data_IF_802163216594
#
_entry.id   IF_802163216594
#
_cell.length_a   1.000
_cell.length_b   1.000
_cell.length_c   1.000
_cell.angle_alpha   90.00
_cell.angle_beta   90.00
_cell.angle_gamma   90.00
#
_symmetry.space_group_name_H-M   'P 1'
#
loop_
_entity.id
_entity.type
_entity.pdbx_description
1 polymer ?
#
# COMPACT_ATOMS: atom_id res chain seq x y z
N UNK A 1 67.14 18.64 11.98
CA UNK A 1 66.19 19.10 11.83
C UNK A 1 65.25 18.94 10.81
N UNK A 2 66.18 18.67 10.14
CA UNK A 2 64.79 18.14 8.84
C UNK A 2 64.90 16.57 9.05
N UNK A 3 64.70 15.64 9.35
CA UNK A 3 64.35 14.39 9.89
C UNK A 3 63.14 14.24 10.96
N UNK A 4 63.06 15.48 12.24
CA UNK A 4 61.71 15.83 12.75
C UNK A 4 60.36 16.17 11.66
N UNK A 5 60.57 17.43 10.91
CA UNK A 5 59.70 18.00 9.62
C UNK A 5 58.98 16.65 9.39
N UNK A 6 59.59 15.32 8.84
CA UNK A 6 59.34 14.27 8.00
C UNK A 6 58.62 13.41 8.35
N UNK A 7 58.81 12.97 9.89
CA UNK A 7 58.20 12.10 11.25
C UNK A 7 57.10 12.99 11.17
N UNK A 8 56.83 14.39 11.12
CA UNK A 8 55.23 15.20 11.48
C UNK A 8 54.34 15.05 10.32
N UNK A 9 54.79 15.15 9.03
CA UNK A 9 54.21 14.86 8.00
C UNK A 9 53.66 13.49 7.66
N UNK A 10 54.36 12.21 8.04
CA UNK A 10 53.60 11.17 8.17
C UNK A 10 52.89 10.89 8.49
N UNK A 11 52.93 11.20 9.98
CA UNK A 11 52.07 11.26 10.75
C UNK A 11 50.58 12.16 10.83
N UNK A 12 50.77 13.09 10.22
CA UNK A 12 49.39 13.76 9.70
C UNK A 12 48.72 13.14 8.37
N UNK A 13 49.93 12.38 8.04
CA UNK A 13 48.91 12.04 6.97
C UNK A 13 48.29 10.44 6.93
N UNK A 14 48.63 10.08 8.24
CA UNK A 14 48.62 8.98 8.76
C UNK A 14 47.20 9.01 9.60
N UNK A 15 46.82 10.21 10.06
CA UNK A 15 45.96 10.81 10.97
C UNK A 15 44.81 10.65 10.21
N UNK A 16 44.87 11.31 8.51
CA UNK A 16 43.92 11.78 7.55
C UNK A 16 43.72 10.19 6.66
N UNK A 17 44.20 9.25 7.02
CA UNK A 17 43.67 8.22 6.84
C UNK A 17 42.65 7.07 7.31
N UNK A 18 43.11 8.08 8.68
CA UNK A 18 41.64 6.88 9.48
C UNK A 18 40.61 7.67 9.73
N UNK A 19 40.09 8.74 9.13
CA UNK A 19 38.72 9.36 9.32
C UNK A 19 37.69 8.98 8.08
N UNK A 20 38.17 8.12 7.06
CA UNK A 20 37.27 7.44 6.27
C UNK A 20 36.83 6.63 5.72
N UNK A 21 36.37 5.74 7.17
CA UNK A 21 36.09 4.84 7.61
C UNK A 21 34.57 5.49 8.04
N UNK A 22 33.73 5.51 7.31
CA UNK A 22 32.53 6.04 6.72
C UNK A 22 31.71 5.03 6.98
N UNK A 23 30.87 4.92 8.15
CA UNK A 23 29.70 3.94 8.75
C UNK A 23 29.00 3.73 7.57
N UNK A 24 29.04 2.58 6.78
CA UNK A 24 27.96 2.19 5.90
C UNK A 24 26.74 2.05 6.95
N UNK A 25 25.76 3.12 6.22
CA UNK A 25 24.45 2.92 6.76
C UNK A 25 23.31 1.49 6.74
N UNK A 26 24.38 1.03 6.16
CA UNK A 26 23.73 -0.30 5.67
C UNK A 26 23.12 -1.36 6.90
N UNK A 27 24.03 -1.43 7.71
CA UNK A 27 24.07 -2.40 9.14
C UNK A 27 22.76 -2.21 9.90
N UNK A 28 22.32 -0.97 10.16
CA UNK A 28 20.64 -0.89 10.85
C UNK A 28 19.58 -1.48 10.38
N UNK A 29 19.70 -2.29 9.23
CA UNK A 29 18.80 -3.02 8.67
C UNK A 29 18.72 -4.51 8.74
N UNK A 30 18.87 -4.87 9.96
CA UNK A 30 18.93 -6.62 9.59
C UNK A 30 17.93 -6.64 9.27
N UNK A 31 17.89 -7.26 8.14
CA UNK A 31 16.97 -8.40 6.58
C UNK A 31 16.67 -9.35 7.52
N UNK A 32 14.97 -9.82 8.30
CA UNK A 32 14.96 -10.53 8.98
C UNK A 32 15.27 -11.82 8.04
N UNK A 33 14.80 -11.69 6.68
CA UNK A 33 15.53 -13.10 5.95
C UNK A 33 14.52 -13.55 5.05
N UNK A 34 13.24 -13.26 5.65
CA UNK A 34 12.43 -14.35 5.21
C UNK A 34 11.22 -13.10 4.36
N UNK A 35 11.42 -11.97 3.57
CA UNK A 35 10.77 -11.13 2.97
C UNK A 35 11.20 -10.98 1.62
N UNK A 36 11.91 -11.74 0.54
CA UNK A 36 12.64 -11.38 -0.46
C UNK A 36 10.96 -10.23 -1.16
N UNK A 37 12.42 -9.12 -1.05
CA UNK A 37 11.62 -7.73 -1.71
C UNK A 37 11.27 -8.41 -3.28
N UNK A 38 12.07 -8.67 -4.19
CA UNK A 38 12.38 -8.82 -5.51
C UNK A 38 11.58 -10.05 -5.80
N UNK A 39 10.60 -9.71 -6.72
CA UNK A 39 9.94 -10.93 -7.61
C UNK A 39 10.55 -11.19 -8.71
N UNK A 40 11.05 -12.30 -9.42
CA UNK A 40 11.02 -12.61 -10.32
C UNK A 40 9.37 -12.79 -11.70
N UNK A 41 9.21 -12.10 -11.93
CA UNK A 41 8.22 -11.99 -13.35
C UNK A 41 7.73 -10.39 -12.82
N UNK A 42 6.28 -10.62 -13.84
CA UNK A 42 5.32 -9.46 -13.93
C UNK A 42 4.60 -8.76 -12.29
N UNK A 43 3.71 -7.78 -12.62
CA UNK A 43 2.82 -8.04 -11.31
C UNK A 43 1.77 -8.69 -11.45
N UNK A 44 1.29 -9.05 -12.62
CA UNK A 44 0.37 -9.90 -12.93
C UNK A 44 0.91 -11.79 -12.51
N UNK A 45 2.65 -12.11 -12.66
CA UNK A 45 2.56 -13.22 -12.62
C UNK A 45 2.91 -13.54 -10.72
N UNK A 46 2.89 -11.87 -10.20
CA UNK A 46 2.99 -11.90 -8.26
C UNK A 46 1.82 -12.18 -8.15
N UNK A 47 0.72 -11.43 -8.70
CA UNK A 47 -0.82 -12.28 -7.99
C UNK A 47 -1.20 -13.30 -7.94
N UNK A 48 -0.36 -14.35 -9.25
CA UNK A 48 -0.97 -15.13 -10.02
C UNK A 48 -0.24 -16.38 -8.82
N UNK A 49 1.32 -15.94 -8.54
CA UNK A 49 1.77 -17.12 -7.45
C UNK A 49 1.47 -16.55 -6.28
N UNK A 50 0.25 -15.92 -5.89
CA UNK A 50 -0.20 -15.89 -3.98
C UNK A 50 -1.81 -16.11 -4.46
N UNK A 51 -2.29 -17.54 -4.58
CA UNK A 51 -3.65 -17.40 -4.80
C UNK A 51 -4.25 -17.49 -3.45
N UNK A 52 -4.14 -17.80 -2.39
CA UNK A 52 -4.61 -17.28 -1.46
C UNK A 52 -5.14 -15.91 -0.88
N UNK A 53 -4.69 -14.83 -1.56
CA UNK A 53 -4.13 -13.70 -1.39
C UNK A 53 -5.13 -12.47 -1.97
N UNK A 54 -4.87 -13.34 -3.31
CA UNK A 54 -5.05 -12.29 -4.70
C UNK A 54 -5.44 -12.76 -5.76
N UNK A 55 -6.40 -14.24 -5.76
CA UNK A 55 -7.15 -14.97 -6.87
C UNK A 55 -8.16 -14.42 -7.34
N UNK A 56 -9.06 -13.90 -6.32
CA UNK A 56 -10.39 -12.78 -6.68
C UNK A 56 -9.57 -11.50 -7.88
N UNK A 57 -8.40 -11.14 -7.19
CA UNK A 57 -8.27 -10.19 -7.79
C UNK A 57 -7.27 -10.16 -8.90
N UNK A 58 -6.44 -11.42 -9.09
CA UNK A 58 -6.05 -11.67 -10.50
C UNK A 58 -7.18 -11.79 -11.32
N UNK A 59 -8.45 -12.54 -10.77
CA UNK A 59 -9.55 -13.05 -12.05
C UNK A 59 -10.15 -10.83 -11.95
N UNK A 60 -10.59 -10.25 -10.92
CA UNK A 60 -10.95 -8.52 -11.30
C UNK A 60 -9.82 -8.25 -12.80
N UNK A 61 -8.53 -8.70 -12.43
CA UNK A 61 -8.00 -7.72 -13.42
C UNK A 61 -8.09 -8.04 -14.98
N UNK A 62 -8.40 -9.57 -15.30
CA UNK A 62 -8.38 -10.09 -16.20
C UNK A 62 -10.09 -9.91 -16.85
N UNK A 63 -10.58 -9.66 -16.00
CA UNK A 63 -12.44 -9.47 -16.05
C UNK A 63 -12.12 -7.71 -16.82
N UNK A 64 -11.45 -6.98 -15.72
CA UNK A 64 -11.39 -4.90 -16.24
C UNK A 64 -10.68 -4.95 -17.62
N UNK A 65 -10.07 -5.92 -18.20
CA UNK A 65 -8.83 -5.90 -19.32
C UNK A 65 -7.89 -5.12 -18.95
N UNK A 66 -7.38 -5.81 -18.07
CA UNK A 66 -6.16 -4.57 -17.56
C UNK A 66 -4.74 -5.96 -17.38
N UNK A 67 -5.30 -7.19 -17.94
CA UNK A 67 -4.42 -8.13 -17.54
C UNK A 67 -2.93 -7.85 -18.39
N UNK A 68 -2.95 -6.75 -19.85
CA UNK A 68 -1.54 -6.13 -20.45
C UNK A 68 -1.05 -6.16 -19.63
N UNK A 69 -1.67 -4.47 -19.36
CA UNK A 69 -1.08 -3.22 -18.47
C UNK A 69 0.03 -4.31 -17.30
N UNK A 70 -0.81 -5.44 -16.45
CA UNK A 70 -0.41 -5.60 -15.36
C UNK A 70 0.65 -6.40 -15.52
N UNK A 71 1.05 -7.01 -16.73
CA UNK A 71 1.91 -7.80 -17.16
C UNK A 71 3.51 -7.33 -17.87
N UNK A 72 2.74 -5.70 -18.99
CA UNK A 72 3.82 -4.97 -19.72
C UNK A 72 4.51 -3.50 -19.05
N UNK A 73 3.46 -2.57 -18.32
CA UNK A 73 3.59 -2.01 -18.24
C UNK A 73 3.76 -1.17 -16.70
N UNK A 74 4.78 -0.20 -16.06
CA UNK A 74 5.27 -0.01 -15.39
C UNK A 74 4.42 1.25 -14.62
N UNK A 75 4.01 0.45 -13.60
CA UNK A 75 3.56 1.14 -12.42
C UNK A 75 3.66 1.03 -10.62
N UNK A 76 3.11 1.51 -9.91
CA UNK A 76 2.93 0.96 -8.56
C UNK A 76 1.80 0.62 -8.18
N UNK A 77 1.75 -0.36 -7.90
CA UNK A 77 0.04 -0.91 -7.50
C UNK A 77 0.33 -1.29 -5.82
N UNK A 78 -1.27 -0.72 -5.45
CA UNK A 78 -1.78 -0.78 -3.93
C UNK A 78 -2.47 -1.63 -4.13
N UNK A 79 -2.21 -2.98 -3.61
CA UNK A 79 -3.03 -4.23 -3.87
C UNK A 79 -3.81 -4.41 -2.84
N UNK A 80 -5.32 -4.20 -3.01
CA UNK A 80 -6.06 -4.90 -2.52
C UNK A 80 -6.22 -6.43 -2.08
N UNK A 81 -6.39 -6.63 -0.82
CA UNK A 81 -6.84 -8.52 -1.20
C UNK A 81 -8.12 -9.28 -1.45
N UNK A 82 -8.25 -10.62 -1.64
CA UNK A 82 -9.63 -11.76 -1.56
C UNK A 82 -10.45 -10.99 -0.58
N UNK A 83 -10.14 -11.01 0.44
CA UNK A 83 -11.12 -10.29 1.76
C UNK A 83 -11.78 -9.20 1.51
N UNK A 84 -11.09 -8.17 0.74
CA UNK A 84 -11.86 -7.17 0.44
C UNK A 84 -12.90 -7.49 -0.14
N UNK A 85 -13.25 -8.34 -1.78
CA UNK A 85 -13.85 -8.91 -2.39
C UNK A 85 -14.86 -9.33 -2.09
N UNK A 86 -14.58 -10.27 -0.88
CA UNK A 86 -15.06 -11.32 -0.06
C UNK A 86 -16.27 -10.17 0.90
N UNK A 87 -16.33 -9.51 1.69
CA UNK A 87 -16.51 -8.08 2.06
C UNK A 87 -17.64 -7.48 0.98
N UNK A 88 -16.89 -6.74 -0.02
CA UNK A 88 -17.70 -6.43 -0.92
C UNK A 88 -19.18 -7.36 -1.26
N UNK A 89 -18.99 -8.03 -1.54
CA UNK A 89 -19.88 -9.10 -2.47
C UNK A 89 -20.98 -9.42 -1.41
N UNK A 90 -20.29 -10.29 -0.23
CA UNK A 90 -21.13 -10.76 0.74
C UNK A 90 -21.76 -11.80 0.43
N UNK A 91 -23.09 -12.26 1.49
CA UNK A 91 -23.83 -13.45 1.63
C UNK A 91 -25.18 -12.69 1.23
N UNK A 92 -25.44 -13.11 0.46
CA UNK A 92 -27.27 -12.85 0.13
C UNK A 92 -28.39 -12.99 1.35
N UNK A 93 -27.73 -14.31 2.48
CA UNK A 93 -28.76 -14.47 3.64
C UNK A 93 -27.49 -14.39 4.69
N UNK A 94 -27.35 -13.46 5.55
CA UNK A 94 -26.77 -13.34 6.34
C UNK A 94 -27.11 -12.68 7.76
N UNK A 95 -26.58 -12.67 8.81
CA UNK A 95 -27.00 -12.30 10.09
C UNK A 95 -25.84 -10.72 10.28
N UNK A 96 -26.56 -9.66 10.75
CA UNK A 96 -25.28 -8.41 10.77
C UNK A 96 -24.41 -8.64 11.40
N UNK A 97 -23.78 -9.83 12.33
CA UNK A 97 -22.57 -10.19 13.59
C UNK A 97 -21.61 -10.72 12.10
N UNK A 98 -22.00 -11.54 11.26
CA UNK A 98 -21.52 -11.87 10.36
C UNK A 98 -20.39 -11.12 9.03
N UNK A 99 -21.03 -9.34 9.24
CA UNK A 99 -20.14 -8.88 8.41
C UNK A 99 -21.32 -8.97 6.88
N UNK A 100 -22.09 -9.26 6.91
CA UNK A 100 -23.24 -9.71 6.17
C UNK A 100 -23.82 -8.27 5.38
N UNK A 101 -23.38 -7.18 5.50
CA UNK A 101 -23.73 -6.02 4.21
C UNK A 101 -23.41 -5.56 3.31
N UNK A 102 -23.29 -6.86 2.75
CA UNK A 102 -22.46 -6.71 1.08
C UNK A 102 -23.46 -6.36 -0.18
N UNK A 103 -23.08 -6.44 -1.21
CA UNK A 103 -24.24 -6.39 -2.69
C UNK A 103 -24.90 -7.04 -2.51
N UNK A 104 -24.98 -8.70 -2.15
CA UNK A 104 -25.25 -9.57 -2.48
C UNK A 104 -26.97 -9.82 -1.46
N UNK A 105 -26.78 -8.93 0.00
CA UNK A 105 -28.13 -8.61 0.83
C UNK A 105 -28.24 -7.89 -0.08
N UNK A 106 -28.28 -6.55 -0.30
CA UNK A 106 -29.26 -5.73 -1.17
C UNK A 106 -29.75 -6.40 -1.97
N UNK A 107 -28.97 -6.64 -3.14
CA UNK A 107 -29.80 -7.56 -4.15
C UNK A 107 -30.52 -8.35 -4.27
N UNK A 108 -30.62 -9.01 -3.15
CA UNK A 108 -31.55 -10.22 -2.69
C UNK A 108 -32.52 -9.40 -1.90
N UNK A 109 -32.76 -8.01 -1.07
CA UNK A 109 -33.71 -7.52 -0.35
C UNK A 109 -34.62 -7.05 -1.94
N UNK A 110 -34.21 -6.51 -2.80
CA UNK A 110 -34.66 -6.01 -3.68
C UNK A 110 -34.80 -6.70 -4.78
N UNK A 111 -35.06 -8.40 -4.85
CA UNK A 111 -35.35 -9.23 -5.63
C UNK A 111 -34.24 -9.54 -6.63
N UNK A 112 -33.79 -8.92 -6.48
CA UNK A 112 -32.24 -9.23 -7.55
C UNK A 112 -31.65 -9.97 -8.19
N UNK A 113 -31.08 -10.51 -8.95
CA UNK A 113 -30.16 -11.62 -9.11
C UNK A 113 -28.59 -11.45 -8.50
N UNK A 114 -28.04 -12.06 -7.35
CA UNK A 114 -27.12 -11.79 -6.52
C UNK A 114 -26.21 -12.14 -7.24
N UNK A 115 -25.05 -11.81 -7.22
CA UNK A 115 -23.62 -12.52 -7.64
C UNK A 115 -23.12 -13.35 -6.89
N UNK A 116 -22.89 -14.67 -7.65
CA UNK A 116 -22.51 -16.10 -7.98
C UNK A 116 -20.89 -15.74 -7.93
N UNK A 117 -20.25 -15.41 -9.28
CA UNK A 117 -19.19 -15.21 -9.78
C UNK A 117 -18.46 -13.49 -10.13
N UNK A 118 -17.44 -13.56 -10.41
CA UNK A 118 -16.92 -12.20 -10.00
C UNK A 118 -17.46 -11.60 -12.02
N UNK A 119 -18.03 -12.51 -12.45
CA UNK A 119 -18.08 -12.32 -13.81
C UNK A 119 -19.68 -11.73 -13.83
N UNK A 120 -20.38 -12.20 -13.17
CA UNK A 120 -22.03 -11.16 -12.80
C UNK A 120 -21.75 -9.76 -12.38
N UNK A 121 -20.66 -9.10 -12.33
CA UNK A 121 -20.41 -7.57 -11.60
C UNK A 121 -19.93 -7.06 -13.25
N UNK A 122 -20.41 -6.32 -13.81
CA UNK A 122 -19.98 -5.27 -14.76
C UNK A 122 -18.52 -4.94 -14.76
N UNK A 123 -17.86 -5.64 -16.10
CA UNK A 123 -16.46 -5.48 -15.66
C UNK A 123 -15.76 -4.38 -16.32
N UNK A 124 -16.27 -2.99 -16.22
CA UNK A 124 -16.66 -1.54 -16.37
C UNK A 124 -16.29 -1.09 -14.87
N UNK A 125 -17.65 -1.17 -13.79
CA UNK A 125 -17.29 -1.37 -12.79
C UNK A 125 -16.30 -1.83 -12.05
N UNK A 126 -15.55 -2.95 -12.04
CA UNK A 126 -14.24 -3.81 -11.90
C UNK A 126 -13.16 -2.68 -12.25
N UNK A 127 -13.09 -1.96 -13.11
CA UNK A 127 -11.91 -1.40 -14.26
C UNK A 127 -12.12 -0.17 -13.57
N UNK A 128 -13.37 0.82 -13.05
CA UNK A 128 -13.68 2.15 -12.85
C UNK A 128 -12.74 1.98 -11.42
N UNK A 129 -12.44 0.92 -10.10
CA UNK A 129 -11.97 0.78 -8.83
C UNK A 129 -10.72 0.05 -9.02
N UNK A 130 -10.41 -0.16 -9.72
CA UNK A 130 -9.32 -1.03 -9.97
C UNK A 130 -8.28 0.04 -10.37
N UNK A 131 -8.40 0.40 -11.18
CA UNK A 131 -7.93 1.70 -11.69
C UNK A 131 -7.32 2.93 -10.48
N UNK A 132 -7.86 2.68 -9.47
CA UNK A 132 -7.98 3.93 -8.16
C UNK A 132 -6.41 3.58 -7.32
N UNK A 133 -6.44 2.17 -7.49
CA UNK A 133 -4.97 1.47 -6.99
C UNK A 133 -3.50 1.61 -7.56
N UNK A 134 -3.63 2.13 -8.86
CA UNK A 134 -2.46 2.07 -9.82
C UNK A 134 -1.97 3.39 -10.04
N UNK A 135 -0.78 3.74 -9.50
CA UNK A 135 -0.41 5.23 -10.14
C UNK A 135 1.47 5.01 -10.34
N UNK A 136 1.34 6.17 -11.80
CA UNK A 136 2.56 5.91 -12.83
C UNK A 136 3.74 5.80 -11.86
N UNK A 137 4.93 4.85 -12.65
CA UNK A 137 6.01 4.63 -12.08
C UNK A 137 6.95 4.05 -10.89
N UNK A 138 7.72 3.05 -10.76
CA UNK A 138 8.01 2.24 -9.35
C UNK A 138 8.73 3.55 -8.65
N UNK A 139 7.82 3.30 -7.43
CA UNK A 139 8.02 3.80 -6.59
C UNK A 139 7.69 3.21 -5.04
N UNK A 140 8.53 3.02 -4.34
CA UNK A 140 8.99 2.09 -2.71
C UNK A 140 8.63 2.94 -1.92
N UNK A 141 8.29 2.41 -0.70
CA UNK A 141 8.23 3.18 0.94
C UNK A 141 9.24 4.35 1.04
N UNK A 142 10.35 4.20 0.65
CA UNK A 142 10.94 5.47 0.63
C UNK A 142 10.94 6.98 -0.16
N UNK A 143 10.29 6.54 -1.64
CA UNK A 143 10.06 7.64 -2.48
C UNK A 143 8.66 8.63 -2.39
N UNK A 144 8.10 8.10 -0.83
CA UNK A 144 7.13 8.61 -0.20
C UNK A 144 7.55 9.60 0.93
N UNK A 145 6.83 11.12 0.56
CA UNK A 145 6.80 11.97 2.00
C UNK A 145 6.69 11.40 3.24
N UNK A 146 7.25 12.02 4.34
CA UNK A 146 6.09 11.36 5.82
C UNK A 146 5.10 12.52 6.15
N UNK A 147 4.03 11.52 6.04
CA UNK A 147 3.09 11.88 6.87
C UNK A 147 3.05 11.51 8.36
N UNK A 148 2.29 12.64 9.35
CA UNK A 148 1.35 12.60 10.15
C UNK A 148 0.17 13.20 10.50
N UNK A 149 -0.92 12.15 10.83
CA UNK A 149 -1.89 12.57 10.99
C UNK A 149 -2.89 13.70 12.07
N UNK A 150 -1.67 13.99 13.01
CA UNK A 150 -1.73 14.88 14.09
C UNK A 150 -1.18 16.35 13.49
N UNK A 151 0.20 16.27 12.26
CA UNK A 151 0.24 17.06 12.42
C UNK A 151 0.66 17.52 10.91
N UNK A 152 -0.61 17.62 10.26
CA UNK A 152 -1.18 17.50 8.86
C UNK A 152 -0.46 18.46 8.24
N UNK A 153 -0.12 20.37 9.13
CA UNK A 153 0.45 21.04 8.54
C UNK A 153 1.98 21.18 8.57
N UNK A 154 2.55 20.62 8.72
CA UNK A 154 4.03 20.02 8.68
C UNK A 154 3.86 18.84 7.48
N UNK A 155 3.98 17.78 8.23
CA UNK A 155 3.58 16.45 7.57
C UNK A 155 2.69 16.06 6.86
N UNK A 156 2.18 16.48 5.63
CA UNK A 156 1.34 16.27 4.82
C UNK A 156 0.92 14.84 3.85
N UNK A 157 2.24 14.59 3.90
CA UNK A 157 1.95 13.30 2.87
C UNK A 157 2.29 14.09 1.49
N UNK A 158 1.64 13.69 0.19
CA UNK A 158 1.74 14.12 -1.30
C UNK A 158 0.73 13.82 -2.37
N UNK A 159 0.24 14.66 -2.94
CA UNK A 159 -1.28 14.12 -3.54
C UNK A 159 -0.64 13.57 -4.80
N UNK A 160 -1.31 12.49 -5.13
CA UNK A 160 -0.81 11.36 -6.54
C UNK A 160 -1.94 11.28 -7.31
N UNK A 161 -2.44 11.76 -8.73
CA UNK A 161 -3.07 10.55 -9.26
C UNK A 161 -2.99 9.66 -9.99
N UNK A 162 -4.06 8.94 -9.45
CA UNK A 162 -4.26 7.30 -10.40
C UNK A 162 -4.56 7.18 -11.50
N UNK A 163 -4.42 6.04 -11.90
CA UNK A 163 -4.86 6.25 -13.88
C UNK A 163 -6.48 6.25 -13.67
N UNK A 164 -7.42 5.95 -12.76
CA UNK A 164 -8.68 6.22 -12.88
C UNK A 164 -8.90 8.04 -12.58
N UNK A 165 -7.84 8.44 -13.07
CA UNK A 165 -8.29 10.41 -12.70
C UNK A 165 -8.73 10.32 -11.23
N UNK A 166 -8.32 9.55 -10.22
CA UNK A 166 -8.91 9.88 -8.82
C UNK A 166 -7.66 10.72 -7.86
N UNK A 167 -7.91 11.15 -6.90
CA UNK A 167 -6.20 11.47 -6.36
C UNK A 167 -6.24 10.88 -4.55
N UNK A 168 -5.08 10.64 -4.25
CA UNK A 168 -4.93 9.81 -3.28
C UNK A 168 -4.00 10.49 -2.20
N UNK A 169 -3.49 11.01 -1.13
CA UNK A 169 -2.61 11.47 -0.21
C UNK A 169 -1.99 10.08 -0.18
N UNK A 170 -0.50 10.11 -0.46
CA UNK A 170 0.54 8.79 0.37
C UNK A 170 1.58 9.87 0.46
N UNK A 171 1.69 8.97 2.15
CA UNK A 171 3.25 9.41 2.56
C UNK A 171 3.22 8.03 3.91
N UNK A 172 3.86 8.17 4.25
CA UNK A 172 5.48 7.34 5.22
C UNK A 172 4.67 8.06 6.69
N UNK A 173 3.97 7.40 7.69
CA UNK A 173 4.14 7.36 9.11
C UNK A 173 5.06 7.11 9.89
N UNK A 174 5.97 7.69 10.70
CA UNK A 174 6.80 7.53 11.32
C UNK A 174 6.39 7.16 12.84
N UNK A 175 6.46 6.07 12.77
CA UNK A 175 5.86 5.56 14.52
C UNK A 175 7.28 5.89 15.41
N UNK A 176 6.54 5.98 16.45
CA UNK A 176 7.36 6.44 18.19
C UNK A 176 7.99 4.80 18.22
N UNK A 177 9.35 4.81 18.64
CA UNK A 177 9.87 3.71 19.51
C UNK A 177 9.36 3.71 20.89
N UNK A 178 8.49 2.82 21.33
CA UNK A 178 7.98 2.76 22.55
C UNK A 178 8.87 1.37 23.70
N UNK A 179 9.79 1.77 24.10
CA UNK A 179 10.08 0.70 25.24
C UNK A 179 9.04 0.65 26.76
N UNK A 180 8.35 -0.14 26.61
CA UNK A 180 7.28 -0.51 27.59
C UNK A 180 7.73 -2.16 28.99
N UNK A 181 9.72 -2.15 29.05
CA UNK A 181 9.62 -2.81 29.64
C UNK A 181 9.44 -2.78 31.13
N UNK A 182 9.83 -1.61 31.37
CA UNK A 182 9.04 -1.13 32.44
C UNK A 182 7.60 -0.54 32.88
N UNK A 183 6.36 -1.20 33.36
CA UNK A 183 5.05 -0.01 33.46
C UNK A 183 5.24 0.82 34.10
N UNK A 184 6.26 1.20 34.84
CA UNK A 184 6.34 2.32 35.69
C UNK A 184 6.76 3.89 34.84
N UNK A 185 7.62 3.43 33.89
CA UNK A 185 8.37 4.25 32.99
C UNK A 185 8.52 4.01 31.31
N UNK A 186 7.83 4.30 31.00
CA UNK A 186 7.51 3.83 29.77
C UNK A 186 8.46 4.98 28.97
N UNK A 187 9.34 4.47 28.20
CA UNK A 187 9.76 5.52 27.50
C UNK A 187 9.53 5.96 25.64
N UNK A 188 9.39 6.68 25.53
CA UNK A 188 8.53 6.94 24.17
C UNK A 188 9.45 8.22 23.28
N UNK A 189 10.34 7.42 22.43
CA UNK A 189 11.10 8.63 20.93
C UNK A 189 10.81 8.32 19.79
N UNK A 190 9.67 10.05 19.66
CA UNK A 190 9.34 10.33 18.68
C UNK A 190 9.84 10.16 17.33
N UNK A 191 9.01 9.40 16.24
CA UNK A 191 9.43 9.26 14.59
C UNK A 191 10.47 8.32 14.93
N UNK A 192 11.07 7.24 15.81
CA UNK A 192 12.52 6.64 15.96
C UNK A 192 11.83 5.14 16.01
N UNK A 193 9.82 4.78 15.53
CA UNK A 193 9.73 3.82 15.30
C UNK A 193 9.77 2.97 13.90
N UNK A 194 8.95 1.78 13.28
CA UNK A 194 8.65 1.28 12.03
C UNK A 194 8.35 2.29 11.28
N UNK A 195 8.73 2.21 9.85
CA UNK A 195 7.68 3.22 8.74
C UNK A 195 6.82 2.45 8.29
N UNK A 196 5.49 2.97 8.32
CA UNK A 196 4.48 2.34 7.83
C UNK A 196 4.16 3.42 6.67
N UNK A 197 3.63 2.81 5.58
CA UNK A 197 3.16 3.41 4.13
C UNK A 197 1.87 3.61 4.32
N UNK A 198 1.34 4.87 4.16
CA UNK A 198 -0.51 5.09 4.03
C UNK A 198 -0.92 5.72 2.50
N UNK A 199 -1.97 5.01 2.30
CA UNK A 199 -2.59 5.76 1.46
C UNK A 199 -3.78 6.27 1.62
N UNK A 200 -4.21 7.37 1.04
CA UNK A 200 -5.57 7.79 1.35
C UNK A 200 -6.28 8.29 0.43
N UNK A 201 -7.30 8.13 -0.07
CA UNK A 201 -8.01 8.25 -1.35
C UNK A 201 -9.10 9.53 -0.63
N UNK A 202 -8.95 10.25 -1.60
CA UNK A 202 -9.97 11.39 -1.37
C UNK A 202 -10.73 11.70 -2.69
N UNK A 203 -12.29 11.39 -1.88
CA UNK A 203 -13.35 11.47 -2.53
C UNK A 203 -13.88 12.67 -3.46
N UNK A 204 -13.68 13.81 -2.34
CA UNK A 204 -13.54 15.42 -2.90
C UNK A 204 -12.53 15.80 -2.47
N UNK A 205 -11.42 17.03 -3.61
CA UNK A 205 -10.62 17.35 -4.05
C UNK A 205 -11.15 18.74 -3.04
N UNK A 206 -12.05 19.59 -3.16
CA UNK A 206 -12.43 20.46 -2.37
C UNK A 206 -12.49 20.45 -0.43
N UNK A 207 -12.37 18.81 -0.19
CA UNK A 207 -12.35 18.36 1.04
C UNK A 207 -11.43 17.37 1.16
N UNK A 208 -10.32 18.17 1.24
CA UNK A 208 -8.73 17.45 1.33
C UNK A 208 -8.73 16.63 2.63
N UNK A 209 -9.43 17.12 3.94
CA UNK A 209 -9.43 16.05 5.05
C UNK A 209 -10.60 15.44 5.49
N UNK A 210 -11.42 15.13 4.67
CA UNK A 210 -12.43 14.23 4.07
C UNK A 210 -11.50 12.66 3.59
N UNK A 211 -10.91 12.33 3.49
CA UNK A 211 -10.17 11.26 3.14
C UNK A 211 -10.28 10.04 4.16
N UNK A 212 -10.08 8.72 3.56
CA UNK A 212 -10.56 7.41 3.46
C UNK A 212 -9.10 6.79 3.38
N UNK A 213 -8.31 6.72 4.89
CA UNK A 213 -6.87 6.38 5.21
C UNK A 213 -7.00 4.89 5.21
N UNK A 214 -5.70 4.24 4.19
CA UNK A 214 -5.30 2.79 4.74
C UNK A 214 -3.84 2.56 4.45
N UNK A 215 -3.60 2.04 5.96
CA UNK A 215 -2.27 1.61 6.46
C UNK A 215 -1.71 0.33 5.43
N UNK A 216 -0.38 0.25 4.67
CA UNK A 216 -0.05 -0.93 4.16
C UNK A 216 0.41 -1.56 5.03
N UNK A 217 0.11 -2.98 4.92
CA UNK A 217 0.56 -4.57 5.26
C UNK A 217 1.89 -4.54 4.99
N UNK A 218 2.46 -4.51 3.65
CA UNK A 218 3.91 -5.13 2.78
C UNK A 218 3.87 -4.71 1.93
N UNK A 219 4.99 -3.67 2.37
CA UNK A 219 5.35 -2.65 1.24
C UNK A 219 6.49 -3.39 0.38
N UNK A 220 6.88 -2.18 -0.82
CA UNK A 220 7.89 -3.01 -1.57
C UNK A 220 8.46 -3.98 -2.19
N UNK A 221 7.15 -5.06 -2.65
CA UNK A 221 7.28 -5.79 -3.30
C UNK A 221 8.01 -5.42 -4.96
N UNK A 222 8.80 -6.28 -5.08
CA UNK A 222 9.55 -5.58 -6.50
C UNK A 222 9.36 -7.05 -7.68
N UNK A 223 8.34 -6.95 -8.15
CA UNK A 223 8.38 -7.43 -9.56
C UNK A 223 8.24 -6.73 -10.66
N UNK A 224 9.68 -7.48 -12.10
CA UNK A 224 10.02 -6.66 -12.85
C UNK A 224 9.72 -5.29 -13.26
N UNK A 225 7.91 -5.36 -13.61
CA UNK A 225 7.45 -4.10 -14.04
C UNK A 225 6.57 -3.03 -13.57
N UNK A 226 7.57 -3.34 -12.09
CA UNK A 226 6.78 -2.05 -10.94
C UNK A 226 6.93 -2.22 -9.30
N UNK A 227 6.19 -1.86 -8.76
CA UNK A 227 5.92 -2.01 -6.84
C UNK A 227 4.87 -1.97 -6.36
N UNK A 228 4.78 -3.34 -6.23
CA UNK A 228 3.04 -3.51 -5.38
C UNK A 228 3.78 -3.59 -3.89
N UNK A 229 2.55 -2.68 -2.80
CA UNK A 229 2.21 -2.47 -1.76
C UNK A 229 0.67 -3.20 -1.54
N UNK A 230 1.01 -4.15 -0.54
CA UNK A 230 -0.74 -4.72 -0.06
C UNK A 230 -0.96 -4.23 1.10
N UNK A 231 -2.27 -3.65 0.47
CA UNK A 231 -3.43 -2.86 1.69
C UNK A 231 -3.57 -3.72 2.61
N UNK A 232 -3.45 -3.18 4.38
CA UNK A 232 -4.32 -3.82 5.68
C UNK A 232 -5.78 -3.81 5.03
N UNK A 233 -6.04 -5.20 4.83
CA UNK A 233 -7.55 -5.37 4.46
C UNK A 233 -8.57 -5.47 5.56
N UNK A 234 -8.17 -5.16 6.99
CA UNK A 234 -8.58 -5.09 7.94
C UNK A 234 -9.20 -4.05 7.97
N UNK A 235 -8.22 -2.66 7.48
CA UNK A 235 -8.65 -1.47 7.51
C UNK A 235 -9.01 -0.58 6.47
N UNK A 236 -9.23 -1.62 4.79
CA UNK A 236 -9.58 -1.25 4.10
C UNK A 236 -10.98 -1.63 3.65
N UNK A 237 -11.51 -1.14 2.49
CA UNK A 237 -12.93 -1.54 2.06
C UNK A 237 -12.07 -1.64 0.56
N UNK A 238 -12.56 -2.81 -0.57
CA UNK A 238 -12.47 -2.10 -2.08
C UNK A 238 -13.14 -1.40 -2.61
N UNK A 239 -12.53 0.05 -3.46
CA UNK A 239 -12.46 0.80 -3.73
C UNK A 239 -12.50 2.32 -3.07
N UNK A 240 -11.74 1.80 -1.95
CA UNK A 240 -11.96 3.19 -0.40
C UNK A 240 -12.86 3.33 0.14
N UNK A 241 -14.38 3.14 -0.44
CA UNK A 241 -15.38 2.79 -0.06
C UNK A 241 -16.81 2.05 -0.60
N UNK A 242 -16.66 1.13 -0.33
CA UNK A 242 -17.41 -0.27 -0.59
C UNK A 242 -18.74 0.44 -0.93
N UNK A 243 -19.58 1.31 0.18
CA UNK A 243 -20.51 1.82 -0.36
C UNK A 243 -20.90 2.19 -2.04
N UNK A 244 -20.22 2.89 -2.36
CA UNK A 244 -19.98 3.82 -4.03
C UNK A 244 -19.82 2.60 -4.76
N UNK A 245 -19.26 1.69 -4.74
CA UNK A 245 -18.79 0.01 -5.10
C UNK A 245 -20.23 -0.60 -5.31
N UNK A 246 -20.99 -0.75 -4.46
CA UNK A 246 -22.37 -1.17 -4.24
C UNK A 246 -23.33 -0.71 -5.18
N UNK A 247 -23.38 0.58 -4.80
CA UNK A 247 -24.45 1.22 -5.51
C UNK A 247 -24.38 1.63 -7.22
N UNK A 248 -22.75 1.11 -7.30
CA UNK A 248 -22.56 1.05 -9.07
C UNK A 248 -23.82 -0.26 -9.38
N UNK A 249 -22.83 -1.54 -8.59
CA UNK A 249 -23.79 -2.66 -8.85
C UNK A 249 -24.90 -3.28 -8.93
N UNK A 250 -25.29 -2.04 -7.79
CA UNK A 250 -27.03 -2.11 -7.87
C UNK A 250 -27.52 -1.52 -9.42
N UNK A 251 -27.03 -0.71 -9.53
CA UNK A 251 -27.42 0.56 -11.13
C UNK A 251 -27.46 -0.16 -11.78
N UNK A 252 -26.51 -0.84 -12.15
CA UNK A 252 -25.87 -1.91 -13.47
C UNK A 252 -26.76 -3.41 -13.29
N UNK A 253 -27.45 -3.65 -12.01
CA UNK A 253 -28.76 -4.69 -12.32
C UNK A 253 -29.85 -4.36 -12.36
N UNK A 254 -30.05 -3.21 -12.64
CA UNK A 254 -31.86 -2.89 -13.00
C UNK A 254 -32.51 -3.23 -14.17
#
# INVERSE_FOLDING_TARGET
>A
MRSLKNISYVLLISLLFCGIGSCKKDDYYKDGGLAQAKFEGSIMAYLDSKPREFDSIAQIVRLAGLEEDFKTKEFTFFAPRDENIKRLIGLARGNSQNGASGANMLLYQLGRDTIKTLADVDSTIWRKYLLRYMFNGKRKLMDYPQIDFDLLNVYKGQNYTSFGNTVSNIGVVYNDAINDSDKNNITRLKYMGYRQLHISYIPDISRPREWISCPVASSDIQPDNGVVHVIDYTKAEFGYGRGEVIVDILESKR
#
